data_IF_352370728926
#
_entry.id   IF_352370728926
#
_cell.length_a   1.000
_cell.length_b   1.000
_cell.length_c   1.000
_cell.angle_alpha   90.00
_cell.angle_beta   90.00
_cell.angle_gamma   90.00
#
_symmetry.space_group_name_H-M   'P 1'
#
loop_
_entity.id
_entity.type
_entity.pdbx_description
1 polymer ?
#
# COMPACT_ATOMS: atom_id res chain seq x y z
N UNK A 1 11.51 -5.64 8.89
CA UNK A 1 11.19 -5.56 7.42
C UNK A 1 11.04 -6.69 6.48
N UNK A 2 10.48 -6.39 5.65
CA UNK A 2 10.35 -7.93 4.57
C UNK A 2 11.15 -8.94 3.97
N UNK A 3 10.86 -9.76 4.33
CA UNK A 3 12.37 -10.82 3.62
C UNK A 3 12.62 -10.92 2.19
N UNK A 4 11.29 -9.92 1.34
CA UNK A 4 11.47 -10.10 0.13
C UNK A 4 11.85 -8.62 -0.45
N UNK A 5 12.53 -7.98 0.35
CA UNK A 5 12.80 -6.53 0.15
C UNK A 5 13.65 -6.31 -0.88
N UNK A 6 12.57 -4.98 -2.09
CA UNK A 6 13.51 -5.03 -3.14
C UNK A 6 13.06 -3.38 -3.15
N UNK A 7 14.84 -2.44 -3.15
CA UNK A 7 15.01 -1.38 -3.37
C UNK A 7 13.92 -1.00 -4.34
N UNK A 8 13.97 -1.63 -5.65
CA UNK A 8 13.51 -0.92 -6.83
C UNK A 8 12.22 -0.77 -6.59
N UNK A 9 11.94 -1.09 -5.84
CA UNK A 9 10.21 -0.64 -5.66
C UNK A 9 10.10 0.74 -5.03
N UNK A 10 11.12 1.56 -4.30
CA UNK A 10 11.00 2.82 -3.57
C UNK A 10 11.14 3.95 -4.71
N UNK A 11 10.31 4.34 -4.67
CA UNK A 11 10.51 5.90 -5.55
C UNK A 11 11.26 6.89 -5.43
N UNK A 12 12.14 7.35 -6.22
CA UNK A 12 12.82 8.69 -6.09
C UNK A 12 12.73 9.59 -4.98
N UNK A 13 11.29 9.98 -4.54
CA UNK A 13 10.46 10.89 -3.92
C UNK A 13 10.61 10.35 -2.29
N UNK A 14 10.84 9.02 -1.86
CA UNK A 14 10.22 8.45 -0.95
C UNK A 14 11.79 8.93 -0.15
N UNK A 15 11.33 9.73 0.93
CA UNK A 15 12.30 10.47 2.05
C UNK A 15 13.39 9.90 3.03
N UNK A 16 14.46 9.36 2.92
CA UNK A 16 15.14 8.38 4.09
C UNK A 16 15.65 9.15 5.04
N UNK A 17 15.52 8.39 5.97
CA UNK A 17 15.99 8.84 7.46
C UNK A 17 17.35 8.49 7.72
N UNK A 18 18.24 9.45 7.75
CA UNK A 18 19.77 9.32 8.26
C UNK A 18 19.83 9.48 9.62
N UNK A 19 18.98 9.92 10.50
CA UNK A 19 19.00 9.87 11.71
C UNK A 19 19.42 8.46 12.81
N UNK A 20 20.73 8.72 13.11
CA UNK A 20 21.01 7.54 13.36
C UNK A 20 21.31 7.45 15.41
N UNK A 21 20.67 8.18 15.73
CA UNK A 21 20.42 8.26 17.25
C UNK A 21 18.67 8.34 17.31
N UNK A 22 17.74 8.30 16.35
CA UNK A 22 16.54 7.74 16.63
C UNK A 22 16.29 6.50 17.36
N UNK A 23 15.56 6.26 18.50
CA UNK A 23 15.12 5.40 19.21
C UNK A 23 14.18 4.48 18.54
N UNK A 24 13.59 4.94 17.89
CA UNK A 24 12.44 4.24 16.61
C UNK A 24 13.23 3.68 15.23
N UNK A 25 14.29 3.83 15.22
CA UNK A 25 15.17 3.36 13.99
C UNK A 25 15.02 2.17 13.45
N UNK A 26 14.74 1.10 14.74
CA UNK A 26 14.67 -0.86 14.07
C UNK A 26 13.11 -0.34 13.60
N UNK A 27 12.23 0.35 13.75
CA UNK A 27 10.93 0.12 13.59
C UNK A 27 10.15 0.99 12.59
N UNK A 28 11.11 2.36 11.65
CA UNK A 28 10.93 3.25 10.85
C UNK A 28 11.22 2.95 9.64
N UNK A 29 10.47 2.77 8.73
CA UNK A 29 10.71 2.04 7.67
C UNK A 29 11.87 3.17 6.44
N UNK A 30 11.58 4.45 7.06
CA UNK A 30 12.54 5.44 6.40
C UNK A 30 14.05 5.35 7.02
N UNK A 31 14.20 4.67 8.05
CA UNK A 31 15.60 4.10 8.30
C UNK A 31 15.39 3.24 8.14
N UNK A 32 15.08 2.24 7.89
CA UNK A 32 15.35 0.68 7.33
C UNK A 32 16.06 0.80 6.04
N UNK A 33 15.13 1.57 4.95
CA UNK A 33 15.79 1.52 3.69
C UNK A 33 16.56 2.26 3.27
N UNK A 34 17.28 3.38 4.47
CA UNK A 34 18.31 4.33 4.21
C UNK A 34 19.78 3.31 4.64
N UNK A 35 19.57 2.17 5.78
CA UNK A 35 20.50 1.01 5.84
C UNK A 35 20.95 0.02 4.74
N UNK A 36 19.60 0.22 3.85
CA UNK A 36 19.91 -1.02 2.44
C UNK A 36 20.16 -0.02 1.28
N UNK A 37 20.14 1.18 1.49
CA UNK A 37 20.70 1.76 -0.02
C UNK A 37 21.89 1.28 -1.09
N UNK A 38 21.22 1.02 -2.40
CA UNK A 38 22.38 0.03 -3.50
C UNK A 38 23.06 1.57 -3.81
N UNK A 39 24.46 0.71 -4.25
CA UNK A 39 24.96 2.36 -4.94
C UNK A 39 25.06 2.60 -6.20
N UNK A 40 23.87 1.49 -7.01
CA UNK A 40 23.04 2.10 -8.36
C UNK A 40 22.34 3.45 -7.82
N UNK A 41 21.73 3.18 -7.06
CA UNK A 41 20.85 4.46 -6.71
C UNK A 41 21.57 5.60 -6.52
N UNK A 42 22.00 6.68 -7.49
CA UNK A 42 22.57 7.60 -7.75
C UNK A 42 22.22 8.68 -6.97
N UNK A 43 20.90 9.15 -6.40
CA UNK A 43 20.37 10.21 -5.46
C UNK A 43 19.17 9.40 -4.68
N UNK A 44 18.88 10.26 -3.43
CA UNK A 44 17.92 10.10 -2.75
C UNK A 44 17.47 11.38 -1.77
N UNK A 45 16.29 11.34 -1.51
CA UNK A 45 15.37 12.33 -0.76
C UNK A 45 16.10 11.65 0.51
N UNK A 46 16.30 13.14 1.24
CA UNK A 46 16.35 12.86 2.60
C UNK A 46 15.55 13.87 3.39
N UNK A 47 14.98 13.17 4.75
CA UNK A 47 14.45 14.02 5.65
C UNK A 47 15.44 14.97 6.06
N UNK A 48 15.08 15.89 6.39
CA UNK A 48 15.81 17.25 6.76
C UNK A 48 16.08 17.04 8.69
N UNK A 49 17.25 16.60 8.77
CA UNK A 49 17.56 16.60 10.07
C UNK A 49 17.69 17.38 10.83
N UNK A 50 17.56 18.34 10.86
CA UNK A 50 17.31 19.76 11.58
C UNK A 50 15.28 19.49 12.15
N UNK A 51 14.55 18.55 10.98
CA UNK A 51 13.49 18.29 11.33
C UNK A 51 12.79 17.70 12.04
N UNK A 52 13.92 16.48 12.79
CA UNK A 52 13.84 15.31 13.50
C UNK A 52 14.44 15.39 14.58
N UNK A 53 13.93 15.25 15.61
CA UNK A 53 14.23 14.84 17.14
C UNK A 53 15.59 14.08 16.82
N UNK A 54 16.85 14.08 18.05
CA UNK A 54 18.10 13.27 17.66
C UNK A 54 17.06 11.53 17.99
N UNK A 55 16.14 11.86 19.09
CA UNK A 55 15.38 10.62 20.36
C UNK A 55 14.50 10.45 19.07
N UNK A 56 14.04 11.12 18.36
CA UNK A 56 12.72 10.89 17.22
C UNK A 56 11.46 10.29 18.19
N UNK A 57 10.90 10.30 19.25
CA UNK A 57 10.10 10.47 19.92
C UNK A 57 8.79 10.86 19.86
N UNK A 58 8.70 12.01 19.62
CA UNK A 58 7.78 12.61 18.42
C UNK A 58 7.59 13.04 16.55
N UNK A 59 8.16 11.85 16.39
CA UNK A 59 8.29 11.84 14.77
C UNK A 59 7.58 11.84 13.88
N UNK A 60 6.65 12.98 13.03
CA UNK A 60 6.25 13.07 12.37
C UNK A 60 5.87 12.78 11.27
N UNK A 61 7.25 12.22 10.53
CA UNK A 61 7.93 11.70 9.62
C UNK A 61 8.06 9.97 9.72
N UNK A 62 7.85 9.43 11.05
CA UNK A 62 8.00 8.05 11.05
C UNK A 62 7.25 7.07 10.23
N UNK A 63 7.37 6.22 9.56
CA UNK A 63 6.75 5.32 8.71
C UNK A 63 6.93 4.14 9.47
N UNK A 64 6.07 3.28 10.28
CA UNK A 64 6.49 1.49 10.33
C UNK A 64 6.42 0.79 9.24
N UNK A 65 8.37 0.12 9.36
CA UNK A 65 7.87 -0.83 9.15
C UNK A 65 7.46 -2.24 9.05
N UNK A 66 6.13 -1.73 8.24
CA UNK A 66 5.29 -3.28 8.75
C UNK A 66 4.47 -2.68 7.41
N UNK A 67 4.82 -3.80 6.34
CA UNK A 67 3.91 -3.94 5.45
C UNK A 67 2.71 -4.28 5.69
N UNK A 68 1.43 -3.75 4.81
CA UNK A 68 0.21 -4.48 4.56
C UNK A 68 -0.10 -5.24 3.70
N UNK A 69 -1.04 -6.03 3.84
CA UNK A 69 -0.99 -6.89 2.77
C UNK A 69 -2.24 -6.30 1.58
N UNK A 70 -1.92 -6.09 0.63
CA UNK A 70 -2.75 -5.53 -0.67
C UNK A 70 -3.01 -6.63 -1.50
N UNK A 71 -4.25 -6.23 -2.27
CA UNK A 71 -4.18 -7.29 -2.91
C UNK A 71 -4.34 -6.86 -5.07
N UNK A 72 -3.83 -8.03 -5.49
CA UNK A 72 -3.67 -7.41 -6.94
C UNK A 72 -5.01 -8.36 -7.80
N UNK A 73 -6.05 -7.65 -8.46
CA UNK A 73 -6.82 -8.40 -9.31
C UNK A 73 -8.00 -8.69 -9.02
N UNK A 74 -9.06 -8.66 -10.27
CA UNK A 74 -10.54 -9.13 -9.69
C UNK A 74 -11.34 -9.18 -10.82
N UNK A 75 -10.08 -10.19 -11.39
CA UNK A 75 -10.62 -11.25 -12.60
C UNK A 75 -11.86 -12.37 -12.34
N UNK A 76 -11.82 -12.50 -11.03
CA UNK A 76 -12.57 -13.53 -10.81
C UNK A 76 -13.70 -13.33 -9.62
N UNK A 77 -13.68 -11.77 -9.35
CA UNK A 77 -14.17 -11.20 -7.85
C UNK A 77 -15.49 -11.31 -7.98
N UNK A 78 -16.03 -11.48 -8.61
CA UNK A 78 -17.86 -11.36 -8.97
C UNK A 78 -18.32 -12.73 -9.58
N UNK A 79 -17.42 -14.26 -9.78
CA UNK A 79 -17.99 -14.95 -10.44
C UNK A 79 -18.84 -15.57 -9.91
N UNK A 80 -18.73 -15.74 -8.47
CA UNK A 80 -20.12 -16.56 -7.39
C UNK A 80 -21.06 -15.64 -6.82
N UNK A 81 -20.67 -14.45 -7.70
CA UNK A 81 -22.45 -13.39 -6.70
C UNK A 81 -23.33 -13.67 -8.08
N UNK A 82 -24.81 -13.67 -7.61
CA UNK A 82 -25.51 -13.81 -8.54
C UNK A 82 -25.49 -12.66 -9.72
N UNK A 83 -25.85 -12.81 -11.06
CA UNK A 83 -25.52 -11.77 -11.34
C UNK A 83 -26.38 -10.29 -11.80
N UNK A 84 -27.54 -10.15 -11.16
CA UNK A 84 -27.83 -8.96 -10.90
C UNK A 84 -27.12 -8.01 -9.79
N UNK A 85 -26.73 -9.14 -8.98
CA UNK A 85 -25.82 -8.08 -7.96
C UNK A 85 -24.22 -8.12 -8.32
N UNK A 86 -23.82 -8.54 -9.13
CA UNK A 86 -22.66 -8.23 -9.60
C UNK A 86 -22.38 -7.27 -10.82
N UNK A 87 -23.63 -7.35 -11.51
CA UNK A 87 -23.84 -5.49 -12.38
C UNK A 87 -23.60 -4.60 -11.34
N UNK A 88 -24.46 -4.41 -10.31
CA UNK A 88 -24.75 -3.88 -9.51
C UNK A 88 -23.26 -3.24 -8.77
N UNK A 89 -22.54 -4.13 -8.03
CA UNK A 89 -21.50 -4.15 -7.40
C UNK A 89 -20.22 -3.66 -8.18
N UNK A 90 -20.13 -3.97 -9.68
CA UNK A 90 -19.49 -3.26 -10.54
C UNK A 90 -19.78 -1.93 -10.75
N UNK A 91 -20.55 -1.40 -10.69
CA UNK A 91 -21.04 -0.27 -11.02
C UNK A 91 -20.66 0.63 -9.73
N UNK A 92 -20.92 0.63 -8.65
CA UNK A 92 -20.87 0.93 -7.57
C UNK A 92 -19.19 0.89 -7.35
N UNK A 93 -18.14 0.05 -7.79
CA UNK A 93 -17.03 -0.10 -7.49
C UNK A 93 -16.30 1.06 -8.60
N UNK A 94 -16.86 1.23 -9.83
CA UNK A 94 -16.51 1.69 -10.87
C UNK A 94 -16.79 3.48 -10.57
N UNK A 95 -18.34 3.72 -9.70
CA UNK A 95 -18.77 5.26 -8.98
C UNK A 95 -17.82 5.66 -8.28
N UNK A 96 -16.96 4.33 -7.37
CA UNK A 96 -16.56 5.21 -6.18
C UNK A 96 -15.02 5.02 -6.80
N UNK A 97 -14.12 4.35 -7.07
CA UNK A 97 -12.92 3.89 -7.67
C UNK A 97 -12.43 4.89 -8.90
N UNK A 98 -13.39 5.27 -10.33
CA UNK A 98 -13.83 5.58 -11.33
C UNK A 98 -13.04 4.31 -12.13
N UNK A 99 -13.75 4.54 -13.58
CA UNK A 99 -13.43 3.24 -14.61
C UNK A 99 -12.08 3.33 -14.99
N UNK A 100 -11.48 4.17 -15.18
CA UNK A 100 -9.54 3.51 -15.22
C UNK A 100 -9.22 2.74 -13.92
N UNK A 101 -9.51 3.21 -12.82
CA UNK A 101 -8.71 2.35 -11.93
C UNK A 101 -9.59 0.81 -11.95
N UNK A 102 -10.88 0.75 -11.80
CA UNK A 102 -11.57 -0.36 -12.11
C UNK A 102 -10.96 -1.18 -12.95
N UNK A 103 -10.65 -0.72 -14.52
CA UNK A 103 -10.12 -1.69 -14.84
C UNK A 103 -8.58 -1.65 -14.76
N UNK A 104 -8.14 -0.67 -14.04
CA UNK A 104 -6.21 -1.09 -13.65
C UNK A 104 -6.47 -2.42 -13.09
N UNK A 105 -7.42 -2.35 -11.82
CA UNK A 105 -7.33 -3.47 -10.99
C UNK A 105 -7.62 -5.16 -11.58
N UNK A 106 -8.50 -4.34 -13.04
CA UNK A 106 -8.86 -6.03 -13.57
C UNK A 106 -7.39 -6.77 -14.26
N UNK A 107 -6.84 -5.41 -14.69
CA UNK A 107 -5.23 -6.03 -15.52
C UNK A 107 -4.32 -6.60 -14.73
N UNK A 108 -4.57 -6.15 -13.20
CA UNK A 108 -3.36 -6.46 -12.40
C UNK A 108 -2.13 -5.03 -12.52
N UNK A 109 -2.89 -3.90 -13.00
CA UNK A 109 -1.63 -3.07 -13.10
C UNK A 109 -1.74 -2.04 -12.29
N UNK A 110 -2.36 -2.02 -11.04
CA UNK A 110 -2.73 -1.44 -9.65
C UNK A 110 -3.06 -1.94 -8.53
N UNK A 111 -2.44 -2.19 -7.59
CA UNK A 111 -3.02 -2.98 -6.49
C UNK A 111 -3.95 -1.69 -5.43
N UNK A 112 -4.93 -2.97 -4.79
CA UNK A 112 -6.05 -2.66 -4.02
C UNK A 112 -5.89 -2.53 -2.45
N UNK A 113 -5.55 -0.85 -1.96
CA UNK A 113 -4.91 -0.90 -0.71
C UNK A 113 -5.92 -1.42 -0.13
N UNK A 114 -5.51 -2.32 1.76
CA UNK A 114 -6.32 -2.52 2.27
C UNK A 114 -8.02 -1.47 2.87
N UNK A 115 -8.03 -0.58 2.63
CA UNK A 115 -8.98 -0.15 2.72
C UNK A 115 -10.04 0.03 1.68
N UNK A 116 -9.52 -0.05 0.41
CA UNK A 116 -10.25 -0.14 -0.97
C UNK A 116 -10.64 -1.73 -1.30
N UNK A 117 -9.65 -2.42 -0.06
CA UNK A 117 -10.95 -4.06 -0.22
C UNK A 117 -11.63 -4.01 0.60
N UNK A 118 -11.27 -3.40 1.51
CA UNK A 118 -12.55 -3.01 2.71
C UNK A 118 -13.38 -2.57 2.48
N UNK A 119 -13.83 -1.42 1.54
CA UNK A 119 -14.79 -0.96 0.89
C UNK A 119 -15.81 -1.95 -0.58
N UNK A 120 -14.55 -2.71 -1.13
CA UNK A 120 -14.89 -3.82 -1.69
C UNK A 120 -16.16 -5.21 -0.67
N UNK A 121 -15.35 -5.27 0.28
CA UNK A 121 -16.01 -5.98 1.28
C UNK A 121 -17.68 -5.62 1.81
N UNK A 122 -17.62 -4.03 2.22
CA UNK A 122 -18.68 -3.66 2.42
C UNK A 122 -20.28 -3.68 1.30
N UNK A 123 -19.26 -3.62 -0.11
CA UNK A 123 -20.10 -4.06 -1.56
C UNK A 123 -20.78 -5.09 -1.21
N UNK A 124 -20.20 -6.37 -1.28
CA UNK A 124 -20.62 -7.66 -1.20
C UNK A 124 -21.88 -7.78 0.46
N UNK A 125 -21.50 -7.88 1.67
CA UNK A 125 -22.47 -7.50 2.62
C UNK A 125 -23.78 -6.87 2.21
N UNK A 126 -23.57 -5.58 1.47
CA UNK A 126 -25.13 -4.93 1.45
C UNK A 126 -25.72 -5.77 0.48
N UNK A 127 -24.94 -6.90 -0.51
CA UNK A 127 -26.20 -7.29 -1.25
C UNK A 127 -26.66 -8.71 -0.62
N UNK A 128 -25.89 -8.74 0.42
CA UNK A 128 -26.08 -10.25 1.65
C UNK A 128 -24.90 -11.62 1.07
N UNK A 129 -24.25 -10.99 0.24
CA UNK A 129 -22.94 -12.21 0.13
C UNK A 129 -22.18 -12.18 1.07
N UNK A 130 -21.95 -13.19 2.54
CA UNK A 130 -21.40 -13.19 3.38
C UNK A 130 -19.89 -13.93 3.31
N UNK A 131 -19.97 -14.60 2.02
CA UNK A 131 -18.41 -14.79 1.81
C UNK A 131 -17.41 -13.78 1.59
N UNK A 132 -16.27 -14.05 1.94
CA UNK A 132 -14.80 -12.65 1.38
C UNK A 132 -14.72 -12.75 0.22
N UNK A 133 -14.78 -11.48 -0.46
CA UNK A 133 -14.09 -11.16 -1.40
C UNK A 133 -13.21 -12.13 -2.07
N UNK A 134 -13.07 -12.65 -2.99
CA UNK A 134 -12.01 -13.27 -3.50
C UNK A 134 -11.04 -12.80 -4.48
N UNK A 135 -10.02 -11.76 -4.46
CA UNK A 135 -9.17 -11.22 -5.76
C UNK A 135 -8.30 -12.50 -5.93
N UNK A 136 -7.56 -12.21 -7.22
CA UNK A 136 -6.84 -12.98 -7.33
C UNK A 136 -5.59 -13.72 -6.92
N UNK A 137 -5.15 -12.06 -6.30
CA UNK A 137 -3.43 -12.08 -5.65
C UNK A 137 -3.63 -11.27 -4.62
N UNK A 138 -2.70 -11.57 -3.39
CA UNK A 138 -2.29 -10.78 -2.54
C UNK A 138 -1.05 -10.89 -1.91
N UNK A 139 -0.39 -9.39 -1.98
CA UNK A 139 1.16 -8.95 -2.31
C UNK A 139 1.33 -7.95 -0.46
N UNK A 140 2.42 -8.50 0.07
CA UNK A 140 2.47 -7.31 0.98
C UNK A 140 3.84 -6.51 0.41
N UNK A 141 3.24 -5.45 0.85
CA UNK A 141 3.37 -3.96 -0.07
C UNK A 141 3.41 -2.54 1.18
N UNK A 142 4.17 -1.65 1.08
CA UNK A 142 4.68 -0.65 1.75
C UNK A 142 3.70 0.44 1.13
N UNK A 143 3.23 1.80 1.99
CA UNK A 143 1.91 2.37 1.58
C UNK A 143 3.60 4.11 1.07
N UNK A 144 3.94 3.70 0.02
CA UNK A 144 5.38 4.59 -0.47
C UNK A 144 5.15 5.52 -0.98
N UNK A 145 3.61 5.90 -1.09
CA UNK A 145 3.13 7.21 -1.72
C UNK A 145 2.62 8.64 -0.25
N UNK A 146 2.49 8.00 0.86
CA UNK A 146 2.48 8.47 2.01
C UNK A 146 2.78 9.60 2.43
N UNK A 147 2.36 10.88 1.36
CA UNK A 147 2.53 12.64 1.30
C UNK A 147 2.82 12.81 3.10
N UNK A 148 4.47 13.51 3.00
CA UNK A 148 4.98 14.20 4.13
C UNK A 148 4.08 15.40 4.28
#
# INVERSE_FOLDING_TARGET
MNPNFDYSLFPYSFAHCLNHECLRAEKCLRRQVALRMPKEREAVTVVNPKHVAPSGEDCKLFVPDQPEQYARGITHLLDRVPHNDAVIIKQQMIEHFGQTNYYRFSRKERLIKPHEQEYIRTLFHKRGVTEEPAFDEYVEYYDLYRKI
#
